data_IF_647627181176
#
_entry.id   IF_647627181176
#
_cell.length_a   1.000
_cell.length_b   1.000
_cell.length_c   1.000
_cell.angle_alpha   90.00
_cell.angle_beta   90.00
_cell.angle_gamma   90.00
#
_symmetry.space_group_name_H-M   'P 1'
#
loop_
_entity.id
_entity.type
_entity.pdbx_description
1 polymer ?
#
# COMPACT_ATOMS: atom_id res chain seq x y z
N UNK A 1 -1.50 -21.80 -8.75
CA UNK A 1 -0.83 -21.31 -9.55
C UNK A 1 -0.21 -19.94 -8.90
N UNK A 2 -0.39 -18.95 -8.23
CA UNK A 2 0.52 -18.18 -7.34
C UNK A 2 2.16 -19.40 -6.62
N UNK A 3 1.73 -20.24 -6.31
CA UNK A 3 3.16 -21.06 -5.94
C UNK A 3 4.29 -21.71 -7.10
N UNK A 4 3.37 -20.95 -8.09
CA UNK A 4 4.23 -22.20 -9.13
C UNK A 4 4.81 -21.23 -9.99
N UNK A 5 4.51 -19.99 -10.07
CA UNK A 5 5.35 -18.25 -9.93
C UNK A 5 6.13 -18.23 -8.88
N UNK A 6 5.81 -18.12 -7.81
CA UNK A 6 6.85 -18.29 -7.10
C UNK A 6 8.07 -19.28 -6.62
N UNK A 7 7.88 -20.38 -7.54
CA UNK A 7 9.06 -21.48 -7.55
C UNK A 7 10.42 -20.99 -9.01
N UNK A 8 9.33 -20.32 -10.17
CA UNK A 8 9.97 -19.90 -10.75
C UNK A 8 10.85 -18.40 -11.07
N UNK A 9 10.37 -17.58 -9.60
CA UNK A 9 10.95 -16.24 -9.18
C UNK A 9 12.77 -16.41 -9.11
N UNK A 10 13.33 -15.43 -9.63
CA UNK A 10 14.73 -15.73 -9.24
C UNK A 10 14.88 -14.24 -8.14
N UNK A 11 15.05 -14.20 -7.27
CA UNK A 11 15.91 -12.94 -6.13
C UNK A 11 17.09 -12.28 -6.74
N UNK A 12 17.79 -12.68 -7.09
CA UNK A 12 19.10 -12.36 -7.70
C UNK A 12 19.26 -11.13 -8.53
N UNK A 13 17.73 -11.68 -9.64
CA UNK A 13 17.55 -10.78 -10.93
C UNK A 13 16.61 -9.89 -10.62
N UNK A 14 15.62 -10.58 -9.80
CA UNK A 14 14.37 -9.85 -9.91
C UNK A 14 13.57 -10.25 -11.17
N UNK A 15 13.67 -11.58 -11.83
CA UNK A 15 12.89 -12.24 -12.79
C UNK A 15 12.47 -13.67 -12.81
N UNK A 16 11.34 -13.95 -13.81
CA UNK A 16 10.53 -14.98 -13.32
C UNK A 16 11.19 -16.13 -14.60
N UNK A 17 11.43 -17.11 -14.27
CA UNK A 17 12.55 -18.10 -15.41
C UNK A 17 10.92 -18.81 -15.51
N UNK A 18 10.60 -18.75 -17.24
CA UNK A 18 9.77 -19.62 -17.57
C UNK A 18 10.03 -20.53 -18.61
N UNK A 19 9.54 -21.29 -19.53
CA UNK A 19 9.62 -22.46 -20.48
C UNK A 19 9.87 -21.19 -21.41
N UNK A 20 9.61 -20.21 -22.14
CA UNK A 20 9.82 -19.45 -22.98
C UNK A 20 10.83 -18.25 -22.69
N UNK A 21 11.72 -18.07 -21.67
CA UNK A 21 12.58 -17.26 -20.77
C UNK A 21 12.19 -16.61 -19.78
N UNK A 22 12.64 -15.24 -19.74
CA UNK A 22 13.03 -14.83 -18.50
C UNK A 22 12.21 -13.35 -19.02
N UNK A 23 11.23 -13.26 -17.75
CA UNK A 23 10.06 -12.03 -17.68
C UNK A 23 9.76 -11.63 -15.92
N UNK A 24 9.92 -9.94 -16.10
CA UNK A 24 9.95 -9.15 -14.74
C UNK A 24 8.75 -8.40 -14.88
N UNK A 25 8.39 -7.70 -13.91
CA UNK A 25 7.20 -6.82 -13.84
C UNK A 25 7.74 -5.99 -14.04
N UNK A 26 7.89 -4.81 -14.79
CA UNK A 26 8.45 -3.59 -14.49
C UNK A 26 7.74 -2.08 -13.96
N UNK A 27 8.30 -1.04 -14.06
CA UNK A 27 7.85 0.12 -13.94
C UNK A 27 6.52 0.82 -14.52
N UNK A 28 7.24 0.27 -15.79
CA UNK A 28 5.79 0.46 -16.92
C UNK A 28 4.96 -0.33 -16.98
N UNK A 29 4.45 -1.39 -16.67
CA UNK A 29 3.20 -2.13 -16.11
C UNK A 29 2.48 -1.64 -14.94
N UNK A 30 3.22 -1.07 -13.61
CA UNK A 30 2.87 -0.65 -12.42
C UNK A 30 2.02 0.69 -13.26
N UNK A 31 2.64 1.53 -14.10
CA UNK A 31 2.12 2.74 -14.11
C UNK A 31 0.51 2.05 -15.51
N UNK A 32 0.78 1.34 -16.24
CA UNK A 32 -0.44 0.77 -17.40
C UNK A 32 -1.47 0.05 -16.23
N UNK A 33 -1.03 -0.66 -15.74
CA UNK A 33 -2.07 -1.66 -15.04
C UNK A 33 -2.55 -0.48 -13.41
N UNK A 34 -1.76 -0.15 -12.72
CA UNK A 34 -2.97 1.25 -12.00
C UNK A 34 -2.54 2.14 -12.04
N UNK A 35 -2.24 3.03 -13.30
CA UNK A 35 -2.02 4.58 -12.93
C UNK A 35 -1.10 5.06 -12.18
N UNK A 36 -0.39 4.42 -11.43
CA UNK A 36 0.47 4.94 -10.41
C UNK A 36 1.47 5.97 -10.83
N UNK A 37 1.82 7.53 -10.50
CA UNK A 37 3.15 7.68 -10.68
C UNK A 37 4.44 7.21 -10.32
N UNK A 38 5.48 7.12 -11.83
CA UNK A 38 6.53 6.47 -10.89
C UNK A 38 7.90 7.33 -10.88
N UNK A 39 7.81 8.27 -11.70
CA UNK A 39 9.01 9.36 -11.75
C UNK A 39 8.78 10.48 -10.62
N UNK A 40 8.58 10.26 -9.27
CA UNK A 40 8.10 10.76 -8.80
C UNK A 40 9.20 10.86 -6.91
N UNK A 41 9.06 11.69 -6.15
CA UNK A 41 9.63 11.60 -4.87
C UNK A 41 9.81 10.19 -3.95
N UNK A 42 10.80 9.95 -3.50
CA UNK A 42 10.74 8.37 -2.84
C UNK A 42 9.41 8.18 -1.63
N UNK A 43 8.89 7.31 -1.58
CA UNK A 43 7.96 7.17 -0.54
C UNK A 43 8.73 6.87 0.68
N UNK A 44 8.89 7.50 1.42
CA UNK A 44 9.75 8.13 2.45
C UNK A 44 9.23 8.13 3.46
N UNK A 45 8.87 7.94 4.85
CA UNK A 45 7.92 8.43 5.87
C UNK A 45 9.05 8.27 6.85
N UNK A 46 9.02 9.50 7.65
CA UNK A 46 9.02 9.00 9.17
C UNK A 46 8.45 8.66 10.12
N UNK A 47 8.87 7.18 10.49
CA UNK A 47 8.11 6.47 11.45
C UNK A 47 8.16 7.03 12.97
N UNK A 48 6.81 7.79 13.46
CA UNK A 48 6.86 7.43 14.93
C UNK A 48 5.57 6.37 14.84
N UNK A 49 6.10 5.46 15.46
CA UNK A 49 4.90 4.08 16.04
C UNK A 49 3.90 4.79 17.40
N UNK A 50 4.45 5.73 18.02
CA UNK A 50 3.45 6.20 19.10
C UNK A 50 2.03 6.07 19.03
N UNK A 51 1.57 5.77 19.97
CA UNK A 51 -0.12 6.20 19.98
C UNK A 51 -0.56 7.29 20.04
N UNK A 52 -0.03 8.27 20.29
CA UNK A 52 -0.27 10.04 20.16
C UNK A 52 0.13 10.36 18.71
N UNK A 53 1.02 9.65 17.86
CA UNK A 53 1.49 10.42 16.87
C UNK A 53 0.59 9.63 15.75
N UNK A 54 -0.45 8.30 16.34
CA UNK A 54 -1.25 7.60 15.34
C UNK A 54 -2.51 8.32 15.67
N UNK A 55 -2.83 8.88 16.07
CA UNK A 55 -4.22 9.46 16.89
C UNK A 55 -4.12 10.66 16.55
N UNK A 56 -3.06 11.95 16.58
CA UNK A 56 -2.80 13.05 16.37
C UNK A 56 -3.10 13.34 14.50
N UNK A 57 -1.91 12.22 14.15
CA UNK A 57 -2.23 12.12 12.44
C UNK A 57 -3.98 11.75 11.95
N UNK A 58 -4.30 10.55 13.06
CA UNK A 58 -5.22 10.45 12.23
C UNK A 58 -7.00 11.43 12.59
N UNK A 59 -6.65 12.06 13.02
CA UNK A 59 -7.79 13.06 13.17
C UNK A 59 -7.23 14.19 12.07
N UNK A 60 -6.17 14.30 11.93
CA UNK A 60 -5.39 15.73 10.76
C UNK A 60 -5.74 14.98 9.72
N UNK A 61 -5.86 13.53 9.26
CA UNK A 61 -5.89 13.11 8.10
C UNK A 61 -7.66 12.88 8.15
N UNK A 62 -7.96 11.64 8.97
CA UNK A 62 -9.10 11.49 8.53
C UNK A 62 -10.87 12.34 9.51
N UNK A 63 -9.79 13.41 9.99
CA UNK A 63 -11.17 14.18 10.99
C UNK A 63 -11.36 13.31 12.10
N UNK A 64 -11.17 11.87 12.47
CA UNK A 64 -11.59 11.76 13.56
C UNK A 64 -10.46 10.41 13.48
N UNK A 65 -10.33 10.40 15.38
CA UNK A 65 -9.23 8.95 15.82
C UNK A 65 -9.84 7.79 15.20
N UNK A 66 -8.82 7.10 14.03
CA UNK A 66 -9.29 5.57 13.50
C UNK A 66 -8.83 4.46 14.78
N UNK A 67 -9.92 3.89 14.42
CA UNK A 67 -9.60 2.37 15.61
C UNK A 67 -7.89 1.48 15.00
N UNK A 68 -6.97 1.54 15.81
CA UNK A 68 -5.73 0.87 15.98
C UNK A 68 -6.13 -0.87 16.08
N UNK A 69 -5.57 -1.26 15.66
CA UNK A 69 -5.19 -2.94 16.42
C UNK A 69 -4.93 -3.07 17.87
N UNK A 70 -5.24 -4.10 18.19
CA UNK A 70 -5.15 -4.36 19.68
C UNK A 70 -3.65 -5.12 19.46
N UNK A 71 -3.20 -5.33 19.15
CA UNK A 71 -1.79 -6.25 19.21
C UNK A 71 -0.53 -4.95 18.38
N UNK A 72 -1.12 -4.61 17.43
CA UNK A 72 -0.31 -3.35 17.07
C UNK A 72 -0.63 -1.86 16.67
N UNK A 73 0.32 -1.22 17.57
CA UNK A 73 -0.61 0.15 17.63
C UNK A 73 0.23 1.13 16.40
N UNK A 74 0.81 0.13 15.47
CA UNK A 74 0.84 1.19 14.00
C UNK A 74 0.08 0.64 13.07
N UNK A 75 -0.93 -0.25 13.46
CA UNK A 75 -2.02 -0.85 12.49
C UNK A 75 -3.08 0.02 12.48
N UNK A 76 -3.81 1.14 11.37
CA UNK A 76 -5.37 0.83 11.71
C UNK A 76 -6.12 0.15 10.83
N UNK A 77 -7.11 0.16 11.63
CA UNK A 77 -8.00 -1.24 10.95
C UNK A 77 -8.89 -0.09 9.42
N UNK A 78 -8.45 -0.82 8.12
CA UNK A 78 -9.07 -0.16 7.43
C UNK A 78 -10.97 -0.18 7.19
N UNK A 79 -11.71 -1.10 7.98
CA UNK A 79 -12.81 -0.99 8.56
C UNK A 79 -13.23 0.24 9.20
N UNK A 80 -12.61 0.51 10.07
CA UNK A 80 -12.75 1.92 10.49
C UNK A 80 -12.54 3.37 9.67
N UNK A 81 -11.67 3.08 8.78
CA UNK A 81 -11.31 4.28 7.89
C UNK A 81 -12.79 4.72 6.65
N UNK A 82 -13.13 3.18 6.45
CA UNK A 82 -14.09 3.08 5.41
C UNK A 82 -15.61 3.80 6.09
N UNK A 83 -15.82 3.70 6.94
CA UNK A 83 -17.06 4.01 7.75
C UNK A 83 -16.50 5.55 8.18
N UNK A 84 -15.38 6.21 8.38
CA UNK A 84 -15.32 7.80 8.70
C UNK A 84 -15.44 8.20 7.15
N UNK A 85 -15.05 7.63 6.18
CA UNK A 85 -14.98 8.12 4.92
C UNK A 85 -16.49 7.88 4.34
N UNK A 86 -17.15 7.15 4.96
CA UNK A 86 -18.44 7.49 4.24
C UNK A 86 -19.96 7.99 4.90
N UNK A 87 -19.14 8.19 6.55
CA UNK A 87 -20.30 8.95 7.52
C UNK A 87 -20.25 10.21 7.40
N UNK A 88 -19.70 11.07 6.13
CA UNK A 88 -19.50 12.63 6.17
C UNK A 88 -20.18 12.97 4.53
N UNK A 89 -20.96 13.63 4.44
CA UNK A 89 -21.62 14.60 3.25
C UNK A 89 -20.26 15.29 2.72
N UNK A 90 -20.53 15.37 1.53
CA UNK A 90 -19.73 15.88 0.51
C UNK A 90 -19.07 17.11 0.23
N UNK A 91 -20.17 18.23 1.01
CA UNK A 91 -19.92 19.64 0.88
C UNK A 91 -18.87 20.64 0.97
N UNK A 92 -18.15 19.90 1.12
CA UNK A 92 -17.14 21.42 1.12
C UNK A 92 -15.67 20.95 1.08
N UNK A 93 -15.13 21.46 0.75
CA UNK A 93 -13.79 20.91 -0.22
C UNK A 93 -13.10 20.61 0.16
N UNK A 94 -12.80 20.76 2.04
CA UNK A 94 -12.32 20.16 3.10
C UNK A 94 -12.73 18.70 3.18
N UNK A 95 -14.07 18.59 3.15
CA UNK A 95 -14.33 16.95 3.12
C UNK A 95 -14.47 16.46 2.03
N UNK A 96 -14.10 17.08 0.76
CA UNK A 96 -13.83 16.00 -0.41
C UNK A 96 -12.14 15.76 -0.24
N UNK A 97 -11.32 16.63 0.43
CA UNK A 97 -10.02 16.15 0.81
C UNK A 97 -9.92 14.92 1.41
N UNK A 98 -10.55 15.23 2.14
CA UNK A 98 -10.67 14.16 3.66
C UNK A 98 -11.12 13.11 2.96
N UNK A 99 -12.67 12.87 2.47
CA UNK A 99 -13.12 11.52 2.02
C UNK A 99 -11.64 11.11 0.92
N UNK A 100 -11.15 11.71 0.60
CA UNK A 100 -9.76 11.28 -0.72
C UNK A 100 -8.51 10.75 -0.13
N UNK A 101 -8.60 11.38 0.96
CA UNK A 101 -7.34 10.87 1.75
C UNK A 101 -7.45 9.60 2.03
N UNK A 102 -8.92 9.54 3.05
CA UNK A 102 -9.33 7.81 3.57
C UNK A 102 -9.56 6.97 2.61
N UNK A 103 -10.11 7.63 1.24
CA UNK A 103 -9.84 6.71 0.13
C UNK A 103 -8.49 5.77 0.35
N UNK A 104 -7.79 7.06 -0.63
CA UNK A 104 -6.05 6.87 -0.81
C UNK A 104 -5.28 6.05 0.29
N UNK A 105 -5.73 5.96 1.44
CA UNK A 105 -5.19 5.19 2.63
C UNK A 105 -5.86 3.86 2.47
N UNK A 106 -6.94 3.59 2.63
CA UNK A 106 -7.96 2.34 1.95
C UNK A 106 -7.24 1.42 0.91
N UNK A 107 -7.00 2.19 -0.15
CA UNK A 107 -6.37 1.48 -1.57
C UNK A 107 -4.60 1.23 -1.21
N UNK A 108 -3.80 2.00 -0.33
CA UNK A 108 -2.79 1.93 0.54
C UNK A 108 -2.41 0.49 0.70
N UNK A 109 -3.46 0.13 1.70
CA UNK A 109 -3.64 -1.13 2.79
C UNK A 109 -4.25 -2.58 1.91
N UNK A 110 -5.19 -2.23 1.39
CA UNK A 110 -5.99 -3.21 0.55
C UNK A 110 -5.63 -3.85 -1.00
N UNK A 111 -4.79 -2.94 -1.55
CA UNK A 111 -4.75 -3.00 -2.71
C UNK A 111 -2.82 -2.97 -3.03
N UNK A 112 -2.56 -1.55 -2.65
CA UNK A 112 -0.76 -1.60 -3.06
C UNK A 112 0.46 -2.12 -2.42
N UNK A 113 -0.21 -2.17 -1.00
CA UNK A 113 0.62 -3.07 0.49
C UNK A 113 -0.10 -3.27 1.24
N UNK A 114 -0.59 -4.66 0.70
CA UNK A 114 -1.39 -5.37 1.14
C UNK A 114 -0.67 -5.91 2.61
N UNK A 115 -1.05 -6.67 3.50
CA UNK A 115 -0.68 -7.38 4.64
C UNK A 115 -1.29 -8.67 4.29
N UNK A 116 -1.40 -9.94 4.92
CA UNK A 116 -1.93 -11.00 5.03
C UNK A 116 -3.90 -10.99 4.71
N UNK A 117 -4.13 -9.97 6.06
CA UNK A 117 -5.49 -10.15 6.71
C UNK A 117 -6.11 -9.32 5.58
N UNK A 118 -5.43 -7.89 4.79
CA UNK A 118 -6.10 -7.09 4.53
C UNK A 118 -7.10 -6.06 5.08
N UNK A 119 -6.72 -6.20 5.98
CA UNK A 119 -7.95 -5.41 7.22
C UNK A 119 -7.06 -4.37 7.89
N UNK A 120 -5.61 -4.39 7.09
CA UNK A 120 -4.91 -3.21 8.56
C UNK A 120 -3.67 -2.32 7.27
N UNK A 121 -3.65 -1.18 7.50
CA UNK A 121 -3.08 -0.11 7.06
C UNK A 121 -1.89 0.06 7.91
N UNK A 122 -0.47 0.10 7.53
CA UNK A 122 0.90 0.59 8.40
C UNK A 122 0.52 2.75 8.67
N UNK A 123 0.27 3.12 9.91
CA UNK A 123 0.46 4.42 10.12
C UNK A 123 1.75 5.12 9.44
N UNK A 124 2.38 4.67 8.74
CA UNK A 124 3.45 5.22 8.01
C UNK A 124 3.46 6.24 7.14
N UNK A 125 2.37 5.78 6.31
CA UNK A 125 1.45 6.08 5.41
C UNK A 125 0.90 7.75 5.54
N UNK A 126 0.42 7.97 7.08
CA UNK A 126 -0.49 8.78 7.36
C UNK A 126 0.02 10.63 6.84
N UNK A 127 1.88 10.68 7.36
CA UNK A 127 2.34 11.79 7.33
C UNK A 127 2.49 12.18 5.80
N UNK A 128 2.72 11.13 4.59
CA UNK A 128 2.23 11.19 3.79
C UNK A 128 0.93 11.84 2.39
N UNK A 129 -0.10 11.85 3.81
CA UNK A 129 -1.59 12.22 3.53
C UNK A 129 -1.38 13.66 3.60
N UNK A 130 -1.01 14.19 3.98
CA UNK A 130 -1.07 15.29 4.97
C UNK A 130 -1.02 16.44 4.35
N UNK A 131 -0.19 16.52 3.29
CA UNK A 131 -0.33 17.36 2.38
C UNK A 131 -0.43 17.12 1.23
N UNK A 132 -2.62 17.47 0.66
CA UNK A 132 -3.14 16.65 -0.26
C UNK A 132 -2.27 17.02 -1.26
N UNK A 133 -1.61 18.13 -1.90
CA UNK A 133 -0.82 18.47 -3.38
C UNK A 133 0.25 17.96 -3.32
N UNK A 134 0.66 17.44 -2.21
CA UNK A 134 2.14 16.75 -2.64
C UNK A 134 1.59 15.44 -2.63
N UNK A 135 0.76 14.67 -2.44
CA UNK A 135 0.20 13.28 -2.77
C UNK A 135 0.44 12.67 -3.76
N UNK A 136 0.11 13.35 -4.91
CA UNK A 136 0.33 12.73 -6.56
C UNK A 136 2.31 13.28 -6.95
N UNK A 137 3.04 13.81 -6.38
CA UNK A 137 4.49 13.47 -6.46
C UNK A 137 5.24 12.91 -5.88
N UNK A 138 4.54 11.58 -5.29
CA UNK A 138 5.06 10.30 -4.85
C UNK A 138 5.62 9.34 -5.86
N UNK A 139 6.45 9.05 -6.41
CA UNK A 139 6.87 7.29 -6.70
C UNK A 139 5.54 6.38 -6.09
N UNK A 140 4.75 6.57 -6.19
CA UNK A 140 3.86 5.30 -5.73
C UNK A 140 4.19 4.09 -6.44
N UNK A 141 3.97 4.29 -8.06
CA UNK A 141 4.40 2.72 -8.43
C UNK A 141 5.78 2.00 -8.43
N UNK A 142 6.96 3.14 -8.15
CA UNK A 142 8.18 2.56 -7.41
C UNK A 142 8.05 1.75 -6.05
N UNK A 143 7.33 2.41 -5.25
CA UNK A 143 7.30 1.42 -3.83
C UNK A 143 6.50 0.57 -4.06
N UNK A 144 5.34 0.23 -4.99
CA UNK A 144 4.06 -0.95 -4.79
C UNK A 144 5.14 -1.85 -5.79
N UNK A 145 6.00 -1.34 -6.71
CA UNK A 145 6.79 -2.46 -7.22
C UNK A 145 7.83 -2.69 -6.64
N UNK A 146 8.41 -1.66 -5.17
CA UNK A 146 9.64 -2.58 -4.64
C UNK A 146 8.97 -3.72 -3.20
N UNK A 147 7.74 -3.34 -3.33
CA UNK A 147 7.21 -3.84 -2.39
C UNK A 147 6.61 -5.62 -2.79
N UNK A 148 6.45 -5.76 -4.49
CA UNK A 148 6.03 -7.01 -4.74
C UNK A 148 7.03 -7.90 -4.65
N UNK A 149 8.22 -7.15 -4.94
CA UNK A 149 9.84 -8.09 -5.47
C UNK A 149 9.88 -8.16 -3.82
N UNK A 150 10.05 -7.32 -3.00
CA UNK A 150 10.12 -7.76 -2.03
C UNK A 150 9.38 -9.53 -1.11
N UNK A 151 8.26 -9.06 -1.38
CA UNK A 151 7.35 -10.54 -1.53
C UNK A 151 7.46 -11.38 -2.25
N UNK A 152 7.55 -11.29 -3.17
CA UNK A 152 8.17 -12.39 -4.12
C UNK A 152 9.74 -13.24 -3.57
N UNK A 153 10.78 -12.41 -3.15
CA UNK A 153 11.79 -12.62 -2.64
C UNK A 153 11.61 -13.60 -1.22
N UNK A 154 10.79 -12.55 -0.62
CA UNK A 154 10.09 -13.72 1.00
C UNK A 154 9.89 -15.02 0.49
N UNK A 155 8.82 -14.97 -0.45
CA UNK A 155 8.09 -16.54 -0.65
C UNK A 155 8.62 -17.37 -1.44
N UNK A 156 9.78 -16.65 -2.51
CA UNK A 156 10.87 -17.80 -2.92
C UNK A 156 11.79 -18.48 -1.79
N UNK A 157 12.26 -17.60 -0.92
CA UNK A 157 12.80 -18.34 -0.24
C UNK A 157 12.57 -18.95 0.75
N UNK A 158 11.46 -18.84 1.78
CA UNK A 158 10.62 -19.59 2.87
C UNK A 158 9.27 -19.89 2.61
N UNK A 159 9.35 -20.98 2.43
CA UNK A 159 8.04 -22.52 1.88
C UNK A 159 6.55 -21.74 2.66
N UNK A 160 6.31 -20.03 2.39
CA UNK A 160 5.16 -19.62 2.69
C UNK A 160 3.65 -19.55 1.86
N UNK A 161 2.91 -20.59 2.61
CA UNK A 161 1.40 -20.71 2.20
C UNK A 161 0.56 -19.39 1.80
N UNK A 162 1.41 -18.68 2.10
CA UNK A 162 0.60 -17.26 1.99
C UNK A 162 2.07 -16.12 1.25
N UNK A 163 1.14 -15.18 -0.16
CA UNK A 163 2.10 -14.18 0.00
C UNK A 163 1.32 -13.21 0.18
N UNK A 164 1.84 -12.18 0.73
CA UNK A 164 1.69 -10.38 0.56
C UNK A 164 1.71 -9.26 -0.36
N UNK A 165 1.53 -8.40 -0.78
CA UNK A 165 1.68 -7.45 -1.45
C UNK A 165 0.49 -7.53 -2.88
N UNK A 166 1.19 -6.29 -4.04
CA UNK A 166 0.42 -6.31 -5.29
C UNK A 166 0.09 -7.37 -5.84
N UNK A 167 -0.81 -8.36 -5.65
CA UNK A 167 -0.69 -9.80 -6.30
C UNK A 167 -1.33 -9.60 -7.86
N UNK A 168 -2.74 -8.21 -8.09
CA UNK A 168 -2.81 -7.76 -9.09
C UNK A 168 -2.33 -7.42 -10.65
N UNK A 169 -0.75 -7.32 -9.88
CA UNK A 169 0.34 -7.38 -11.25
C UNK A 169 0.64 -8.60 -11.65
N UNK A 170 0.65 -9.49 -11.07
CA UNK A 170 1.02 -10.99 -11.43
C UNK A 170 -0.18 -11.76 -12.54
N UNK A 171 -1.19 -11.15 -12.75
CA UNK A 171 -2.56 -11.96 -13.26
C UNK A 171 -3.02 -11.12 -14.41
N UNK A 172 -2.15 -9.88 -15.05
CA UNK A 172 -1.91 -9.32 -16.06
C UNK A 172 -1.35 -9.93 -17.09
#
# INVERSE_FOLDING_TARGET
MLAALVERWRPETHTFVLPIGEVTVTLEDVAHIFGLPIDGEAVNGWTDSSGEFVQSQGIAIFGREPSVSGNAKSYIKLGCVRRIRDAKLLDTDESIRRYVRCHIFCLLGSTLFTDKSTAYAHAKYLPLLRDFERIHTYSWGSACLAHLYRALCRASRYDTKEMDGPLNLLFV
#
